data_IF_101794041098
#
_entry.id   IF_101794041098
#
_cell.length_a   1.000
_cell.length_b   1.000
_cell.length_c   1.000
_cell.angle_alpha   90.00
_cell.angle_beta   90.00
_cell.angle_gamma   90.00
#
_symmetry.space_group_name_H-M   'P 1'
#
loop_
_entity.id
_entity.type
_entity.pdbx_description
1 polymer ?
#
# COMPACT_ATOMS: atom_id res chain seq x y z
N UNK A 1 -41.93 -36.39 39.96
CA UNK A 1 -40.51 -35.90 40.01
C UNK A 1 -39.57 -36.33 38.80
N UNK A 2 -38.96 -35.63 38.42
CA UNK A 2 -38.18 -35.46 37.02
C UNK A 2 -36.92 -35.86 37.25
N UNK A 3 -36.12 -37.23 37.10
CA UNK A 3 -35.26 -37.46 37.17
C UNK A 3 -34.09 -36.53 36.65
N UNK A 4 -33.39 -36.24 37.49
CA UNK A 4 -32.10 -35.87 37.26
C UNK A 4 -30.86 -36.65 36.28
N UNK A 5 -30.67 -36.45 35.47
CA UNK A 5 -29.57 -37.35 34.65
C UNK A 5 -28.35 -36.41 35.10
N UNK A 6 -27.53 -36.26 35.82
CA UNK A 6 -25.78 -35.78 36.12
C UNK A 6 -25.08 -35.65 35.03
N UNK A 7 -24.90 -36.95 34.31
CA UNK A 7 -24.28 -37.38 32.85
C UNK A 7 -24.59 -36.32 31.80
N UNK A 8 -25.92 -35.96 31.63
CA UNK A 8 -26.47 -35.45 30.71
C UNK A 8 -26.08 -33.66 30.95
N UNK A 9 -26.23 -33.67 32.35
CA UNK A 9 -25.98 -31.92 32.75
C UNK A 9 -24.25 -31.32 32.84
N UNK A 10 -23.27 -32.52 33.14
CA UNK A 10 -21.86 -32.47 32.84
C UNK A 10 -21.49 -32.18 31.20
N UNK A 11 -22.07 -32.85 30.30
CA UNK A 11 -22.07 -33.06 28.56
C UNK A 11 -22.47 -31.93 28.48
N UNK A 12 -23.61 -30.99 28.57
CA UNK A 12 -24.15 -29.82 28.78
C UNK A 12 -23.18 -28.50 29.42
N UNK A 13 -22.77 -28.61 30.15
CA UNK A 13 -22.06 -27.35 30.95
C UNK A 13 -20.35 -27.69 29.63
N UNK A 14 -19.80 -28.80 29.69
CA UNK A 14 -19.03 -28.89 28.78
C UNK A 14 -18.75 -28.69 26.95
N UNK A 15 -20.10 -29.17 26.30
CA UNK A 15 -20.54 -28.15 25.22
C UNK A 15 -20.21 -26.45 25.68
N UNK A 16 -20.75 -25.56 26.82
CA UNK A 16 -21.09 -24.71 26.87
C UNK A 16 -19.83 -24.35 26.89
N UNK A 17 -18.62 -24.42 27.68
CA UNK A 17 -17.58 -24.32 27.37
C UNK A 17 -16.93 -24.24 26.68
N UNK A 18 -17.01 -25.51 25.83
CA UNK A 18 -15.88 -25.77 24.17
C UNK A 18 -16.72 -24.02 23.20
N UNK A 19 -17.94 -24.21 23.56
CA UNK A 19 -18.56 -22.48 22.67
C UNK A 19 -17.71 -21.16 23.27
N UNK A 20 -17.67 -21.36 24.53
CA UNK A 20 -16.56 -19.80 24.80
C UNK A 20 -15.37 -19.83 24.39
N UNK A 21 -14.61 -20.99 24.73
CA UNK A 21 -13.39 -21.08 24.27
C UNK A 21 -13.53 -20.83 23.13
N UNK A 22 -13.95 -21.61 21.86
CA UNK A 22 -13.97 -21.51 20.65
C UNK A 22 -14.34 -19.88 20.29
N UNK A 23 -15.34 -18.63 20.88
CA UNK A 23 -15.63 -17.50 20.31
C UNK A 23 -14.93 -16.93 20.97
N UNK A 24 -13.58 -16.90 21.40
CA UNK A 24 -12.09 -16.31 22.15
C UNK A 24 -11.05 -16.78 21.59
N UNK A 25 -11.26 -17.63 20.54
CA UNK A 25 -9.91 -17.17 19.33
C UNK A 25 -10.25 -16.85 18.42
N UNK A 26 -10.04 -14.96 18.70
CA UNK A 26 -10.02 -14.13 17.92
C UNK A 26 -9.87 -14.30 16.69
N UNK A 27 -10.66 -13.09 15.47
CA UNK A 27 -10.81 -12.83 14.43
C UNK A 27 -9.45 -11.60 14.09
N UNK A 28 -8.33 -12.77 13.87
CA UNK A 28 -7.48 -11.98 12.95
C UNK A 28 -7.90 -11.99 11.57
N UNK A 29 -8.32 -11.05 11.22
CA UNK A 29 -8.88 -10.98 9.58
C UNK A 29 -8.48 -9.94 8.71
N UNK A 30 -8.68 -8.84 9.53
CA UNK A 30 -8.12 -7.15 9.13
C UNK A 30 -6.18 -6.75 9.29
N UNK A 31 -5.82 -7.01 8.08
CA UNK A 31 -4.54 -6.50 7.51
C UNK A 31 -5.17 -5.01 7.96
N UNK A 32 -4.93 -4.55 8.51
CA UNK A 32 -4.84 -2.48 8.24
C UNK A 32 -3.77 -2.14 7.27
N UNK A 33 -4.30 -1.45 6.36
CA UNK A 33 -3.28 -1.00 5.34
C UNK A 33 -3.35 0.69 5.59
N UNK A 34 -2.13 1.00 6.20
CA UNK A 34 -1.92 2.51 6.84
C UNK A 34 -1.71 3.36 6.02
N UNK A 35 -2.60 4.66 6.04
CA UNK A 35 -2.61 5.52 4.88
C UNK A 35 -1.29 6.58 5.36
N UNK A 36 -0.65 7.15 4.62
CA UNK A 36 -0.06 8.24 5.11
C UNK A 36 -0.11 9.20 4.33
N UNK A 37 -1.28 10.02 3.65
CA UNK A 37 -1.61 10.96 2.81
C UNK A 37 -1.87 12.05 3.94
N UNK A 38 -1.18 13.00 4.18
CA UNK A 38 -1.83 14.42 4.64
C UNK A 38 -2.99 15.35 3.84
N UNK A 39 -4.35 15.17 3.93
CA UNK A 39 -5.13 15.83 3.66
C UNK A 39 -5.43 17.05 3.68
N UNK A 40 -4.85 18.39 3.35
CA UNK A 40 -4.97 19.81 3.35
C UNK A 40 -5.20 20.47 2.21
N UNK A 41 -6.62 21.00 2.21
CA UNK A 41 -7.50 21.38 0.99
C UNK A 41 -6.51 22.80 0.88
N UNK A 42 -6.29 23.92 1.92
CA UNK A 42 -5.70 25.05 1.86
C UNK A 42 -4.24 25.43 1.53
N UNK A 43 -3.76 24.16 1.71
CA UNK A 43 -2.15 24.63 1.15
C UNK A 43 -2.30 23.62 -0.38
N UNK A 44 -3.27 23.02 -0.20
CA UNK A 44 -2.72 21.86 -1.98
C UNK A 44 -3.67 23.27 -2.84
N UNK A 45 -4.58 24.23 -2.21
CA UNK A 45 -5.04 25.17 -3.57
C UNK A 45 -4.04 26.53 -3.44
N UNK A 46 -2.85 26.51 -2.45
CA UNK A 46 -1.82 27.53 -2.67
C UNK A 46 -0.53 26.91 -3.69
N UNK A 47 -0.55 25.93 -4.02
CA UNK A 47 0.36 24.64 -4.79
C UNK A 47 0.29 25.50 -6.35
N UNK A 48 1.44 25.73 -6.81
CA UNK A 48 1.62 26.06 -8.58
C UNK A 48 0.77 24.93 -9.27
N UNK A 49 -0.19 25.10 -9.77
CA UNK A 49 -0.90 24.36 -10.88
C UNK A 49 -0.08 24.49 -12.84
N UNK A 50 -0.15 23.26 -12.62
CA UNK A 50 0.06 23.05 -14.40
C UNK A 50 -0.64 23.78 -14.90
N UNK A 51 -0.36 25.08 -15.94
CA UNK A 51 -1.43 25.45 -16.89
C UNK A 51 -2.33 24.94 -17.56
N UNK A 52 -3.39 25.45 -17.50
CA UNK A 52 -4.55 25.14 -19.04
C UNK A 52 -4.35 24.87 -20.45
N UNK A 53 -3.10 25.84 -20.24
CA UNK A 53 -2.49 25.74 -21.80
C UNK A 53 -1.71 24.57 -22.55
N UNK A 54 -1.49 23.87 -21.63
CA UNK A 54 -0.83 22.74 -22.11
C UNK A 54 -1.62 21.72 -23.25
N UNK A 55 -0.72 21.84 -24.39
CA UNK A 55 -0.86 21.33 -25.73
C UNK A 55 -0.73 20.02 -25.85
N UNK A 56 -1.39 19.06 -26.36
CA UNK A 56 -1.30 17.63 -26.58
C UNK A 56 -1.24 17.57 -28.68
N UNK A 57 0.18 17.40 -28.70
CA UNK A 57 0.38 16.95 -29.90
C UNK A 57 0.50 18.48 -30.64
N UNK A 58 0.71 19.71 -30.38
CA UNK A 58 0.57 20.35 -30.73
C UNK A 58 2.42 21.16 -31.42
N UNK A 59 3.06 20.55 -31.00
CA UNK A 59 4.13 21.02 -31.44
C UNK A 59 5.51 21.32 -30.34
N UNK A 60 6.39 21.80 -30.11
CA UNK A 60 7.40 22.00 -29.71
C UNK A 60 7.76 21.88 -28.12
N UNK A 61 6.48 22.44 -27.88
CA UNK A 61 5.88 22.35 -26.21
C UNK A 61 4.53 21.07 -26.14
N UNK A 62 4.01 20.20 -26.78
CA UNK A 62 4.03 19.60 -26.60
C UNK A 62 4.01 18.65 -25.59
N UNK A 63 3.22 17.68 -24.63
CA UNK A 63 3.13 16.51 -24.28
C UNK A 63 2.78 14.93 -25.14
N UNK A 64 3.13 13.97 -24.95
CA UNK A 64 2.62 12.32 -25.76
C UNK A 64 1.38 12.29 -25.64
N UNK A 65 0.58 11.89 -26.17
CA UNK A 65 -0.63 11.39 -26.00
C UNK A 65 -0.58 10.10 -24.97
N UNK A 66 0.37 9.32 -25.27
CA UNK A 66 0.51 8.47 -23.84
C UNK A 66 2.13 8.10 -24.01
N UNK A 67 1.75 7.39 -22.67
CA UNK A 67 3.54 7.36 -22.33
C UNK A 67 3.30 5.55 -21.87
N UNK A 68 3.61 4.46 -21.91
CA UNK A 68 4.18 3.68 -21.30
C UNK A 68 5.55 3.64 -20.66
N UNK A 69 5.46 3.37 -18.93
CA UNK A 69 6.70 3.33 -18.21
C UNK A 69 7.29 2.35 -17.58
N UNK A 70 5.88 0.77 -17.99
CA UNK A 70 5.99 -0.60 -17.27
C UNK A 70 7.53 -1.03 -17.12
N UNK A 71 7.85 -1.10 -18.53
CA UNK A 71 9.09 -1.46 -18.17
C UNK A 71 10.40 -0.96 -17.59
N UNK A 72 9.95 0.07 -16.70
CA UNK A 72 10.70 0.69 -15.67
C UNK A 72 10.74 0.34 -15.01
N UNK A 73 9.68 -0.12 -14.41
CA UNK A 73 8.94 -0.08 -13.24
C UNK A 73 9.53 -0.83 -12.37
N UNK A 74 9.83 -1.37 -11.28
CA UNK A 74 10.25 -2.23 -10.18
C UNK A 74 9.02 -3.37 -9.84
N UNK A 75 9.06 -3.99 -9.27
CA UNK A 75 8.11 -5.49 -8.93
C UNK A 75 6.94 -4.38 -7.78
N UNK A 76 5.89 -4.76 -8.09
CA UNK A 76 4.65 -4.03 -7.19
C UNK A 76 5.22 -5.20 -6.00
N UNK A 77 5.06 -4.33 -4.53
CA UNK A 77 5.46 -4.47 -3.28
C UNK A 77 4.63 -4.16 -2.74
N UNK A 78 4.20 -4.25 -1.25
CA UNK A 78 3.82 -3.96 -0.15
C UNK A 78 4.82 -2.56 0.46
N UNK A 79 4.05 -1.73 0.80
CA UNK A 79 4.61 -0.95 1.58
C UNK A 79 4.83 -0.82 3.55
N UNK A 80 4.43 -2.28 4.04
CA UNK A 80 4.23 -2.62 5.10
C UNK A 80 3.31 -1.59 5.88
N UNK A 81 3.50 -1.92 7.22
CA UNK A 81 2.60 -1.16 8.33
C UNK A 81 2.96 0.36 8.79
N UNK A 82 3.50 0.91 8.27
CA UNK A 82 4.43 2.21 8.50
C UNK A 82 4.09 3.55 7.95
N UNK A 83 2.29 3.60 7.68
CA UNK A 83 2.24 4.44 7.18
C UNK A 83 2.52 5.86 5.74
N UNK A 84 2.89 4.47 4.96
CA UNK A 84 4.71 5.05 3.87
C UNK A 84 3.96 5.38 2.61
N UNK A 85 2.77 5.36 2.06
CA UNK A 85 1.98 5.68 0.86
C UNK A 85 2.50 6.54 -0.13
N UNK A 86 2.71 7.77 0.71
CA UNK A 86 3.00 9.13 0.01
C UNK A 86 5.05 8.73 -0.28
N UNK A 87 6.02 8.52 0.26
CA UNK A 87 7.43 7.83 0.21
C UNK A 87 7.42 6.77 -0.61
N UNK A 88 6.59 5.79 -0.11
CA UNK A 88 6.54 4.30 -1.10
C UNK A 88 5.89 5.04 -2.78
N UNK A 89 5.02 5.72 -2.89
CA UNK A 89 4.85 6.50 -4.34
C UNK A 89 6.21 6.82 -5.08
N UNK A 90 6.74 8.47 -4.16
CA UNK A 90 7.53 8.98 -4.59
C UNK A 90 8.91 8.33 -4.77
N UNK A 91 9.23 7.91 -3.38
CA UNK A 91 10.64 7.08 -3.83
C UNK A 91 10.69 5.16 -4.46
N UNK A 92 9.86 5.01 -3.88
CA UNK A 92 9.98 3.30 -4.58
C UNK A 92 9.23 3.54 -5.57
N UNK A 93 8.62 3.98 -6.21
CA UNK A 93 7.74 4.38 -7.26
C UNK A 93 8.95 5.49 -8.64
N UNK A 94 8.62 6.51 -8.39
CA UNK A 94 8.99 7.83 -9.63
C UNK A 94 10.74 7.74 -9.18
N UNK A 95 11.36 7.81 -8.05
CA UNK A 95 12.64 7.81 -8.53
C UNK A 95 13.28 6.73 -9.01
N UNK A 96 12.63 5.30 -8.87
CA UNK A 96 13.16 4.22 -9.01
C UNK A 96 12.97 4.00 -10.52
N UNK A 97 11.91 4.41 -11.34
CA UNK A 97 11.18 5.01 -12.52
C UNK A 97 12.67 5.45 -12.94
N UNK A 98 13.02 6.61 -12.61
CA UNK A 98 13.59 7.90 -13.02
C UNK A 98 15.24 7.22 -13.10
N UNK A 99 15.61 6.56 -12.43
CA UNK A 99 17.03 5.76 -12.59
C UNK A 99 16.94 4.95 -12.94
N UNK A 100 15.71 4.19 -13.22
CA UNK A 100 15.55 2.99 -13.97
C UNK A 100 15.96 3.22 -15.54
N UNK A 101 15.04 4.87 -16.22
CA UNK A 101 15.32 5.55 -17.27
C UNK A 101 16.64 5.67 -17.55
N UNK A 102 17.72 6.47 -16.28
CA UNK A 102 18.72 6.98 -16.80
C UNK A 102 19.63 6.19 -16.89
N UNK A 103 19.86 4.92 -16.39
CA UNK A 103 20.86 4.10 -16.81
C UNK A 103 20.04 3.01 -17.21
N UNK A 104 19.37 3.08 -18.18
CA UNK A 104 18.18 2.68 -19.41
C UNK A 104 18.41 1.25 -19.15
N UNK A 105 18.16 0.72 -18.08
CA UNK A 105 17.52 -0.60 -17.37
C UNK A 105 16.34 -0.76 -17.90
N UNK A 106 16.26 -2.02 -18.20
CA UNK A 106 14.41 -2.64 -18.67
C UNK A 106 14.49 -3.84 -17.94
N UNK A 107 15.67 -4.64 -16.96
CA UNK A 107 15.53 -6.23 -16.71
C UNK A 107 14.98 -5.72 -15.62
N UNK A 108 13.79 -5.95 -14.99
CA UNK A 108 12.66 -6.21 -13.76
C UNK A 108 13.54 -6.08 -12.93
N UNK A 109 14.39 -7.51 -12.45
CA UNK A 109 15.38 -7.98 -11.39
C UNK A 109 16.11 -6.74 -10.99
N UNK A 110 17.23 -6.73 -12.00
CA UNK A 110 18.24 -4.92 -12.06
C UNK A 110 17.27 -4.02 -10.92
N UNK A 111 16.26 -3.42 -11.67
CA UNK A 111 15.25 -2.43 -11.35
C UNK A 111 15.27 -2.99 -9.74
N UNK A 112 14.55 -3.80 -9.56
CA UNK A 112 14.10 -3.91 -8.34
C UNK A 112 14.75 -4.19 -7.10
N UNK A 113 15.89 -4.57 -7.54
CA UNK A 113 17.27 -5.00 -6.19
C UNK A 113 17.96 -3.17 -6.35
N UNK A 114 17.55 -2.76 -7.01
CA UNK A 114 18.26 -1.05 -6.78
C UNK A 114 16.88 -0.07 -6.49
N UNK A 115 15.94 -0.54 -6.45
CA UNK A 115 14.58 0.41 -6.05
C UNK A 115 15.02 1.54 -4.54
N UNK A 116 14.67 2.26 -4.80
CA UNK A 116 14.68 3.22 -3.70
C UNK A 116 13.38 2.95 -2.74
N UNK A 117 14.02 2.87 -1.19
CA UNK A 117 13.50 2.96 0.05
C UNK A 117 12.33 4.42 -0.13
N UNK A 118 11.02 3.57 0.19
CA UNK A 118 10.10 5.03 0.84
C UNK A 118 10.20 5.32 1.71
N UNK A 119 11.45 5.11 2.63
CA UNK A 119 12.03 6.28 3.77
C UNK A 119 13.19 7.26 3.17
N UNK A 120 13.43 6.85 2.40
CA UNK A 120 15.29 7.69 1.76
C UNK A 120 13.84 9.16 1.28
N UNK A 121 13.31 9.76 0.89
CA UNK A 121 13.00 11.09 0.87
C UNK A 121 12.38 11.73 2.07
N UNK A 122 12.73 11.04 3.41
CA UNK A 122 12.93 11.35 4.59
C UNK A 122 14.26 11.32 4.98
N UNK A 123 15.17 11.30 4.77
CA UNK A 123 16.63 11.16 5.20
C UNK A 123 15.83 9.92 6.66
N UNK A 124 15.67 8.90 6.64
CA UNK A 124 15.28 8.79 7.27
C UNK A 124 16.63 7.05 7.40
N UNK A 125 17.38 6.89 6.41
CA UNK A 125 18.15 5.87 6.28
C UNK A 125 19.81 6.16 6.87
#
# INVERSE_FOLDING_TARGET
>A
MTHFNPTAFVKKILIVWILVISSTLGVFGQDKYPMGLVLDDDEYMETPHASSSIQINAGQKSIPLQVDLSKYCPEVRHQGDISSCVGWAAGYGAMTIERAINNQWTNKMRITSNANSALFVYNQL
#
